data_IF_542703586692
#
_entry.id   IF_542703586692
#
_cell.length_a   1.000
_cell.length_b   1.000
_cell.length_c   1.000
_cell.angle_alpha   90.00
_cell.angle_beta   90.00
_cell.angle_gamma   90.00
#
_symmetry.space_group_name_H-M   'P 1'
#
loop_
_entity.id
_entity.type
_entity.pdbx_description
1 polymer ?
#
# COMPACT_ATOMS: atom_id res chain seq x y z
N UNK A 1 5.43 6.90 18.07
CA UNK A 1 4.57 7.13 18.47
C UNK A 1 4.76 6.37 19.68
N UNK A 2 3.93 5.23 19.62
CA UNK A 2 3.49 4.64 20.77
C UNK A 2 4.77 4.05 21.80
N UNK A 3 5.96 3.63 21.04
CA UNK A 3 7.33 3.04 21.44
C UNK A 3 8.08 4.11 22.10
N UNK A 4 7.78 5.20 21.46
CA UNK A 4 8.55 6.68 22.48
C UNK A 4 7.77 6.66 23.37
N UNK A 5 6.13 7.00 23.60
CA UNK A 5 5.78 6.74 24.90
C UNK A 5 6.14 5.74 25.68
N UNK A 6 6.09 4.22 25.24
CA UNK A 6 6.58 3.57 26.55
C UNK A 6 8.10 3.89 26.74
N UNK A 7 8.90 4.57 26.08
CA UNK A 7 10.31 4.76 26.84
C UNK A 7 10.15 5.89 27.27
N UNK A 8 9.21 7.08 27.52
CA UNK A 8 8.93 7.85 28.19
C UNK A 8 8.91 7.57 29.46
N UNK A 9 7.61 6.87 29.31
CA UNK A 9 7.25 6.06 30.59
C UNK A 9 7.95 5.30 31.37
N UNK A 10 8.67 4.24 30.91
CA UNK A 10 9.67 3.93 31.59
C UNK A 10 10.58 4.33 31.96
N UNK A 11 11.15 5.50 31.27
CA UNK A 11 12.22 6.15 32.12
C UNK A 11 11.64 6.93 33.48
N UNK A 12 10.50 7.15 33.73
CA UNK A 12 9.83 8.29 34.17
C UNK A 12 9.20 6.91 35.55
N UNK A 13 9.42 5.20 35.39
CA UNK A 13 9.08 4.71 35.88
C UNK A 13 10.32 3.83 36.67
N UNK A 14 11.53 4.17 36.23
CA UNK A 14 13.23 3.93 36.72
C UNK A 14 14.02 5.30 37.20
N UNK A 15 13.16 6.20 36.92
CA UNK A 15 13.54 7.24 37.77
C UNK A 15 13.47 7.68 39.18
N UNK A 16 14.32 8.19 39.74
CA UNK A 16 14.34 8.86 40.82
C UNK A 16 12.70 9.40 41.78
N UNK A 17 12.56 8.94 42.88
CA UNK A 17 11.08 8.80 43.04
C UNK A 17 9.76 8.85 42.26
N UNK A 18 9.56 7.25 42.14
CA UNK A 18 8.28 7.02 41.45
C UNK A 18 7.30 7.31 42.06
N UNK A 19 7.18 7.35 43.45
CA UNK A 19 5.83 7.48 44.49
C UNK A 19 6.72 8.66 45.33
N UNK A 20 5.57 9.24 46.20
CA UNK A 20 6.02 9.78 47.65
C UNK A 20 4.90 9.87 48.65
N UNK A 21 5.09 8.98 49.54
CA UNK A 21 3.96 9.06 50.52
C UNK A 21 4.49 9.91 51.95
N UNK A 22 3.47 10.38 52.24
CA UNK A 22 3.54 11.03 53.68
C UNK A 22 3.04 10.10 54.71
N UNK A 23 4.16 9.93 55.20
CA UNK A 23 4.80 8.78 56.46
C UNK A 23 4.53 10.21 58.07
N UNK A 24 4.31 9.24 59.02
CA UNK A 24 4.13 9.82 60.49
C UNK A 24 5.38 10.60 60.66
N UNK A 25 5.76 11.76 61.39
CA UNK A 25 7.12 12.37 62.23
C UNK A 25 7.79 11.88 62.44
N UNK A 26 7.27 10.86 63.46
CA UNK A 26 8.27 9.68 63.71
C UNK A 26 8.77 8.72 63.38
N UNK A 27 8.90 9.21 61.80
CA UNK A 27 9.43 7.62 60.93
C UNK A 27 11.03 8.79 60.52
N UNK A 28 12.41 8.01 60.84
CA UNK A 28 13.82 8.56 60.21
C UNK A 28 13.48 7.86 58.56
N UNK A 29 14.54 9.37 58.06
CA UNK A 29 14.64 8.79 56.58
C UNK A 29 14.55 7.23 55.74
N UNK A 30 15.26 6.54 56.51
CA UNK A 30 14.95 4.86 56.12
C UNK A 30 14.02 4.50 55.79
N UNK A 31 13.08 4.98 56.99
CA UNK A 31 11.91 4.32 57.07
C UNK A 31 10.84 5.01 56.34
N UNK A 32 10.98 6.38 55.98
CA UNK A 32 10.67 7.07 54.55
C UNK A 32 10.79 6.40 53.38
N UNK A 33 12.20 6.26 52.87
CA UNK A 33 12.22 5.79 51.80
C UNK A 33 12.17 3.61 51.63
N UNK A 34 11.54 2.74 52.69
CA UNK A 34 11.32 1.87 52.96
C UNK A 34 9.84 1.96 52.53
N UNK A 35 9.10 2.94 53.03
CA UNK A 35 7.89 3.22 52.72
C UNK A 35 7.33 3.40 51.15
N UNK A 36 8.37 4.14 51.24
CA UNK A 36 8.23 4.77 49.38
C UNK A 36 8.13 3.08 48.29
N UNK A 37 9.25 2.51 48.34
CA UNK A 37 9.62 1.19 48.63
C UNK A 37 8.19 0.23 48.25
N UNK A 38 7.68 -0.13 49.30
CA UNK A 38 6.78 -0.94 49.50
C UNK A 38 5.50 -0.30 48.92
N UNK A 39 5.06 0.85 48.84
CA UNK A 39 4.11 1.12 48.18
C UNK A 39 4.12 1.16 47.23
N UNK A 40 5.12 1.19 46.14
CA UNK A 40 5.23 0.91 44.39
C UNK A 40 5.04 -0.67 44.52
N UNK A 41 5.83 -1.27 45.04
CA UNK A 41 5.84 -2.93 44.95
C UNK A 41 4.55 -3.07 45.28
N UNK A 42 3.60 -2.88 46.08
CA UNK A 42 2.38 -3.08 46.91
C UNK A 42 0.86 -2.52 45.72
N UNK A 43 0.68 -2.85 45.31
CA UNK A 43 -0.92 -2.01 45.06
C UNK A 43 -1.29 -0.88 45.85
N UNK A 44 -1.46 0.36 45.12
CA UNK A 44 -2.30 1.67 46.18
C UNK A 44 -3.50 1.39 45.21
N UNK A 45 -4.44 2.37 45.98
CA UNK A 45 -5.91 2.12 45.89
C UNK A 45 -6.49 3.52 46.02
N UNK A 46 -7.25 4.00 45.12
CA UNK A 46 -8.23 5.31 45.04
C UNK A 46 -9.02 5.40 45.91
N UNK A 47 -9.82 6.24 46.71
CA UNK A 47 -11.14 6.73 46.93
C UNK A 47 -10.73 8.24 47.46
N UNK A 48 -12.28 8.83 47.29
CA UNK A 48 -12.20 10.60 47.19
C UNK A 48 -12.08 11.01 48.53
N UNK A 49 -11.69 12.25 48.22
CA UNK A 49 -11.25 12.44 49.84
C UNK A 49 -12.60 12.84 50.55
N UNK A 50 -13.92 13.10 50.46
CA UNK A 50 -15.18 13.25 50.98
C UNK A 50 -15.58 11.85 51.53
N UNK A 51 -15.08 10.90 50.71
CA UNK A 51 -15.39 9.57 51.93
C UNK A 51 -14.38 9.01 52.65
N UNK A 52 -15.27 8.18 53.54
CA UNK A 52 -14.04 7.74 54.85
C UNK A 52 -13.45 6.16 54.45
N UNK A 53 -12.10 6.01 54.57
CA UNK A 53 -11.44 4.76 53.84
C UNK A 53 -12.53 3.59 54.80
N UNK A 54 -12.37 2.32 53.74
CA UNK A 54 -13.64 1.46 54.60
C UNK A 54 -12.76 0.28 55.25
N UNK A 55 -13.62 -0.37 56.25
CA UNK A 55 -12.70 -0.89 57.26
C UNK A 55 -12.65 -2.51 56.88
N UNK A 56 -13.54 -2.53 55.39
CA UNK A 56 -13.86 -3.75 54.52
C UNK A 56 -12.64 -4.09 54.03
N UNK A 57 -11.71 -4.89 53.81
CA UNK A 57 -10.93 -4.97 52.66
C UNK A 57 -10.88 -5.41 51.63
N UNK A 58 -12.07 -6.10 51.16
CA UNK A 58 -12.63 -6.30 49.93
C UNK A 58 -12.95 -5.41 49.04
N UNK A 59 -13.14 -3.72 49.51
CA UNK A 59 -13.85 -3.09 49.11
C UNK A 59 -12.46 -2.04 48.95
N UNK A 60 -11.29 -2.15 49.68
CA UNK A 60 -10.30 -1.63 49.51
C UNK A 60 -9.06 -2.03 47.98
N UNK A 61 -9.26 -3.13 48.39
CA UNK A 61 -9.13 -4.39 47.02
C UNK A 61 -9.82 -3.93 45.69
N UNK A 62 -10.83 -3.41 45.68
CA UNK A 62 -11.78 -3.52 44.48
C UNK A 62 -11.57 -2.28 43.60
N UNK A 63 -10.62 -0.96 44.63
CA UNK A 63 -10.35 0.36 44.46
C UNK A 63 -8.69 0.20 44.05
N UNK A 64 -7.87 -0.90 43.61
CA UNK A 64 -6.76 -1.40 43.43
C UNK A 64 -6.44 -0.92 42.34
N UNK A 65 -4.90 0.42 42.29
CA UNK A 65 -4.77 0.87 40.87
C UNK A 65 -3.50 -0.33 40.48
N UNK A 66 -3.95 -1.04 39.42
CA UNK A 66 -2.92 -2.18 39.11
C UNK A 66 -1.98 -1.90 37.68
N UNK A 67 -2.76 -0.67 36.97
CA UNK A 67 -2.41 -0.73 35.49
C UNK A 67 -1.01 0.23 35.41
N UNK A 68 -0.48 0.86 35.92
CA UNK A 68 0.80 1.84 35.58
C UNK A 68 1.85 1.45 36.15
N UNK A 69 1.90 -0.20 36.48
CA UNK A 69 3.22 -0.95 36.24
C UNK A 69 3.51 -1.38 35.09
N UNK A 70 2.33 -1.64 34.06
CA UNK A 70 2.31 -2.35 33.44
C UNK A 70 2.14 -1.68 31.53
N UNK A 71 2.04 -0.55 32.30
CA UNK A 71 1.74 0.38 30.94
C UNK A 71 2.50 0.50 30.11
N UNK A 72 4.05 0.24 30.19
CA UNK A 72 5.21 0.43 28.76
C UNK A 72 5.13 -1.03 28.01
N UNK A 73 4.75 -2.24 28.96
CA UNK A 73 4.61 -3.15 28.06
C UNK A 73 3.45 -3.14 27.06
N UNK A 74 2.06 -2.90 27.39
CA UNK A 74 1.12 -1.99 26.75
C UNK A 74 1.55 -1.66 26.02
N UNK A 75 1.91 -0.23 26.12
CA UNK A 75 2.25 0.34 24.59
C UNK A 75 2.99 0.15 23.57
N UNK A 76 3.65 -1.27 23.96
CA UNK A 76 4.59 -2.46 23.27
C UNK A 76 3.70 -3.10 22.43
N UNK A 77 2.96 -3.89 22.72
CA UNK A 77 1.77 -4.28 22.37
C UNK A 77 1.24 -3.90 21.60
N UNK A 78 0.71 -2.69 21.76
CA UNK A 78 -0.26 -1.83 20.84
C UNK A 78 0.51 -1.78 19.79
N UNK A 79 1.92 -0.96 20.10
CA UNK A 79 2.50 -0.17 18.51
C UNK A 79 3.17 -2.06 17.65
N UNK A 80 2.88 -3.08 18.05
CA UNK A 80 3.22 -4.63 17.68
C UNK A 80 1.83 -4.71 17.03
N UNK A 81 0.92 -4.47 17.39
CA UNK A 81 -0.69 -5.00 16.92
C UNK A 81 -1.07 -3.96 15.58
N UNK A 82 -0.61 -2.60 15.72
CA UNK A 82 -0.66 -1.69 14.53
C UNK A 82 0.65 -1.97 13.32
N UNK A 83 1.38 -2.83 13.74
CA UNK A 83 2.97 -3.14 12.73
C UNK A 83 1.97 -4.42 12.18
N UNK A 84 1.11 -5.28 12.60
CA UNK A 84 0.93 -6.25 12.53
C UNK A 84 0.00 -6.88 11.19
N UNK A 85 -0.97 -5.82 10.56
CA UNK A 85 -1.58 -5.52 9.13
C UNK A 85 -0.75 -5.40 8.44
N UNK A 86 0.57 -4.86 7.97
CA UNK A 86 1.85 -4.87 7.41
C UNK A 86 2.48 -5.75 7.23
N UNK A 87 2.21 -6.70 7.82
CA UNK A 87 3.36 -8.40 8.18
C UNK A 87 2.69 -9.01 7.27
N UNK A 88 1.11 -8.98 7.52
CA UNK A 88 0.11 -9.38 6.72
C UNK A 88 -0.28 -9.28 5.26
N UNK A 89 0.08 -8.19 5.36
CA UNK A 89 0.32 -7.72 3.51
C UNK A 89 1.45 -7.94 2.77
N UNK A 90 2.69 -7.73 3.33
CA UNK A 90 4.00 -8.21 2.66
C UNK A 90 4.11 -10.21 2.56
N UNK A 91 3.28 -9.89 3.57
CA UNK A 91 3.45 -11.96 3.74
C UNK A 91 2.19 -12.88 2.80
N UNK A 92 1.58 -11.94 2.42
CA UNK A 92 0.44 -12.70 1.29
C UNK A 92 0.33 -11.70 0.03
N UNK A 93 0.55 -10.64 -0.17
CA UNK A 93 1.11 -9.87 -1.53
C UNK A 93 2.02 -10.97 -2.26
N UNK A 94 3.73 -11.31 -1.79
CA UNK A 94 4.40 -12.23 -2.13
C UNK A 94 3.78 -13.51 -2.32
N UNK A 95 2.85 -14.19 -1.54
CA UNK A 95 2.09 -15.24 -1.79
C UNK A 95 1.47 -15.49 -3.12
N UNK A 96 0.93 -14.24 -4.04
CA UNK A 96 0.53 -13.62 -5.50
C UNK A 96 1.88 -14.75 -6.44
N UNK A 97 3.16 -14.63 -6.06
CA UNK A 97 3.92 -15.17 -7.28
C UNK A 97 4.49 -13.32 -7.62
N UNK A 98 4.37 -12.34 -7.50
CA UNK A 98 4.45 -11.11 -8.03
C UNK A 98 5.33 -10.11 -6.93
N UNK A 99 6.25 -9.76 -6.40
CA UNK A 99 6.10 -8.68 -5.42
C UNK A 99 6.26 -7.71 -6.14
N UNK A 100 5.30 -6.90 -5.46
CA UNK A 100 4.42 -5.36 -5.41
C UNK A 100 5.42 -4.40 -5.53
N UNK A 101 6.63 -4.67 -4.49
CA UNK A 101 7.01 -3.90 -3.99
C UNK A 101 8.38 -3.69 -5.02
N UNK A 102 8.85 -4.72 -5.71
CA UNK A 102 9.77 -4.34 -6.39
C UNK A 102 9.28 -3.56 -8.08
N UNK A 103 8.12 -3.57 -8.21
CA UNK A 103 7.52 -2.96 -9.42
C UNK A 103 7.13 -1.66 -9.32
N UNK A 104 7.27 -1.31 -8.25
CA UNK A 104 6.74 0.30 -7.51
C UNK A 104 8.54 1.00 -7.33
N UNK A 105 9.31 -0.10 -6.88
CA UNK A 105 10.55 0.39 -6.68
C UNK A 105 11.03 0.65 -7.68
N UNK A 106 11.25 -0.14 -9.05
CA UNK A 106 11.66 0.38 -9.81
C UNK A 106 11.24 1.10 -10.60
N UNK A 107 9.72 1.40 -10.66
CA UNK A 107 8.90 2.32 -10.91
C UNK A 107 9.68 3.96 -10.74
N UNK A 108 9.57 3.75 -9.55
CA UNK A 108 10.26 5.43 -8.84
C UNK A 108 11.93 5.77 -9.36
N UNK A 109 12.27 4.32 -9.43
CA UNK A 109 13.50 4.66 -10.36
C UNK A 109 13.53 4.81 -11.53
N UNK A 110 13.07 4.63 -12.60
CA UNK A 110 12.51 4.84 -13.56
C UNK A 110 11.92 6.70 -13.92
N UNK A 111 11.26 6.87 -12.93
CA UNK A 111 10.82 8.22 -12.86
C UNK A 111 12.01 9.22 -12.16
N UNK A 112 12.89 8.71 -11.90
CA UNK A 112 14.44 9.40 -11.31
C UNK A 112 15.52 9.36 -12.58
N UNK A 113 15.59 8.67 -13.35
CA UNK A 113 16.62 8.75 -14.26
C UNK A 113 15.98 9.90 -15.10
N UNK A 114 16.85 10.93 -15.46
CA UNK A 114 16.91 12.09 -15.97
C UNK A 114 16.95 11.90 -17.18
N UNK A 115 16.05 12.74 -18.05
CA UNK A 115 16.00 12.84 -19.26
C UNK A 115 16.65 13.84 -20.34
N UNK A 116 17.52 13.92 -19.59
CA UNK A 116 19.70 15.00 -20.07
C UNK A 116 20.14 14.27 -20.34
N UNK A 117 20.55 12.59 -19.51
CA UNK A 117 21.90 11.47 -20.29
C UNK A 117 21.40 10.70 -20.52
N UNK A 118 22.27 10.22 -21.09
CA UNK A 118 22.70 8.82 -21.80
C UNK A 118 21.76 7.55 -21.96
N UNK A 119 21.12 7.52 -20.78
CA UNK A 119 20.72 6.21 -19.74
C UNK A 119 19.23 5.66 -20.27
N UNK A 120 18.82 6.43 -21.71
CA UNK A 120 17.91 5.98 -22.60
C UNK A 120 17.39 4.22 -22.31
N UNK A 121 18.79 3.95 -22.77
CA UNK A 121 18.48 2.05 -22.59
C UNK A 121 18.31 1.18 -21.33
N UNK A 122 18.91 2.17 -20.00
CA UNK A 122 18.19 1.74 -18.92
C UNK A 122 16.98 2.16 -18.48
N UNK A 123 16.71 3.20 -18.95
CA UNK A 123 15.38 3.50 -18.63
C UNK A 123 14.58 2.61 -19.29
N UNK A 124 14.70 2.53 -20.90
CA UNK A 124 13.66 1.02 -21.57
C UNK A 124 13.91 -0.23 -20.81
N UNK A 125 14.46 -0.60 -20.01
CA UNK A 125 15.05 -2.03 -19.59
C UNK A 125 14.14 -1.71 -18.22
N UNK A 126 14.19 -0.98 -17.67
CA UNK A 126 13.12 -0.46 -16.44
C UNK A 126 11.75 -0.69 -16.70
N UNK A 127 11.11 0.03 -17.84
CA UNK A 127 9.65 -0.06 -18.28
C UNK A 127 9.40 -1.76 -19.00
N UNK A 128 10.41 -2.01 -19.49
CA UNK A 128 10.32 -3.38 -20.39
C UNK A 128 10.35 -4.14 -18.91
N UNK A 129 11.13 -4.67 -17.82
CA UNK A 129 10.66 -5.25 -16.30
C UNK A 129 9.65 -4.90 -15.79
N UNK A 130 8.79 -3.75 -16.27
CA UNK A 130 7.38 -3.48 -15.28
C UNK A 130 6.46 -3.87 -16.08
N UNK A 131 6.80 -3.97 -17.24
CA UNK A 131 5.87 -4.23 -18.54
C UNK A 131 5.68 -5.90 -18.35
N UNK A 132 6.51 -6.54 -18.35
CA UNK A 132 6.65 -8.14 -18.46
C UNK A 132 5.87 -8.53 -17.03
N UNK A 133 6.64 -8.04 -16.22
CA UNK A 133 6.54 -8.71 -14.59
C UNK A 133 4.93 -8.82 -14.57
N UNK A 134 3.82 -7.19 -15.14
CA UNK A 134 2.49 -7.28 -15.08
C UNK A 134 2.03 -8.04 -16.09
N UNK A 135 2.32 -8.53 -17.26
CA UNK A 135 1.87 -9.17 -18.18
C UNK A 135 2.08 -10.80 -17.84
N UNK A 136 3.06 -11.14 -17.37
CA UNK A 136 3.16 -12.05 -16.89
C UNK A 136 2.93 -13.04 -15.89
N UNK A 137 2.07 -11.65 -14.88
CA UNK A 137 1.21 -12.14 -13.74
C UNK A 137 -0.45 -12.15 -14.44
N UNK A 138 -0.37 -11.35 -15.13
CA UNK A 138 -2.12 -11.05 -15.55
C UNK A 138 -2.10 -12.46 -16.50
N UNK A 139 -1.47 -12.60 -17.67
CA UNK A 139 -1.54 -13.32 -18.79
C UNK A 139 -0.73 -14.75 -18.16
N UNK A 140 -1.05 -15.52 -16.45
CA UNK A 140 -0.83 -17.01 -16.14
C UNK A 140 -2.26 -17.75 -16.65
N UNK A 141 -1.36 -18.83 -17.36
CA UNK A 141 -2.11 -19.73 -18.03
C UNK A 141 -3.51 -20.55 -16.73
N UNK A 142 -2.58 -20.63 -15.57
CA UNK A 142 -3.53 -21.31 -14.59
C UNK A 142 -5.11 -20.75 -14.13
N UNK A 143 -4.88 -18.94 -14.61
CA UNK A 143 -6.08 -18.24 -14.23
C UNK A 143 -7.13 -18.94 -15.48
N UNK A 144 -6.55 -18.62 -16.74
CA UNK A 144 -7.46 -19.02 -17.73
C UNK A 144 -7.76 -20.63 -17.78
N UNK A 145 -7.62 -21.66 -17.23
CA UNK A 145 -8.26 -22.69 -16.83
C UNK A 145 -9.45 -23.09 -16.14
N UNK A 146 -9.34 -21.93 -15.12
CA UNK A 146 -11.13 -22.06 -14.57
C UNK A 146 -12.36 -21.70 -15.46
N UNK A 147 -12.09 -21.04 -16.29
CA UNK A 147 -13.24 -20.18 -17.28
C UNK A 147 -13.73 -21.56 -18.03
N UNK A 148 -13.05 -22.37 -18.19
CA UNK A 148 -14.14 -24.07 -18.61
C UNK A 148 -14.69 -24.51 -17.76
N UNK A 149 -15.23 -24.16 -17.01
CA UNK A 149 -16.46 -24.82 -16.09
C UNK A 149 -17.48 -24.15 -15.56
N UNK A 150 -18.22 -24.47 -16.39
CA UNK A 150 -19.94 -23.83 -16.27
C UNK A 150 -20.28 -24.45 -14.91
N UNK A 151 -20.30 -23.72 -13.69
CA UNK A 151 -21.05 -23.84 -12.49
C UNK A 151 -20.37 -23.11 -11.54
N UNK A 152 -21.31 -21.71 -11.06
CA UNK A 152 -21.12 -21.06 -9.75
C UNK A 152 -21.06 -21.95 -8.72
N UNK A 153 -20.05 -22.64 -8.40
CA UNK A 153 -20.18 -23.61 -7.11
C UNK A 153 -20.05 -22.95 -5.89
N UNK A 154 -20.35 -22.79 -4.46
CA UNK A 154 -20.79 -21.87 -3.43
C UNK A 154 -19.03 -22.75 -3.21
N UNK A 155 -18.60 -23.63 -3.62
CA UNK A 155 -16.73 -23.29 -3.47
C UNK A 155 -16.25 -22.21 -4.16
N UNK A 156 -16.50 -21.83 -5.46
CA UNK A 156 -15.48 -20.92 -5.66
C UNK A 156 -16.13 -19.28 -5.30
N UNK A 157 -17.21 -18.95 -5.05
CA UNK A 157 -17.49 -18.16 -4.03
C UNK A 157 -16.29 -18.20 -2.59
N UNK A 158 -16.48 -19.05 -2.02
CA UNK A 158 -16.15 -19.19 -0.59
C UNK A 158 -14.44 -19.49 -0.66
N UNK A 159 -13.78 -20.14 -2.14
CA UNK A 159 -12.23 -19.65 -2.32
C UNK A 159 -12.31 -17.89 -3.01
N UNK A 160 -12.74 -17.48 -3.36
CA UNK A 160 -12.91 -16.07 -4.03
C UNK A 160 -12.95 -15.09 -2.25
N UNK A 161 -13.66 -15.95 -1.04
CA UNK A 161 -13.33 -14.95 0.10
C UNK A 161 -12.62 -15.04 0.85
N UNK A 162 -11.53 -16.34 0.56
CA UNK A 162 -10.93 -16.83 1.33
C UNK A 162 -9.63 -16.89 0.70
N UNK A 163 -8.88 -15.54 1.82
CA UNK A 163 -7.59 -15.24 1.61
C UNK A 163 -6.32 -16.01 1.07
N UNK A 164 -6.84 -17.61 1.86
CA UNK A 164 -5.81 -17.96 1.44
C UNK A 164 -5.69 -19.04 -0.06
N UNK A 165 -6.83 -19.25 -0.65
CA UNK A 165 -7.12 -19.42 -1.66
C UNK A 165 -7.25 -19.69 -2.95
N UNK A 166 -7.83 -17.78 -2.84
CA UNK A 166 -8.56 -17.38 -4.06
C UNK A 166 -7.07 -16.83 -5.38
N UNK A 167 -6.30 -17.73 -5.06
CA UNK A 167 -4.86 -17.52 -6.30
C UNK A 167 -5.15 -17.24 -7.96
N UNK A 168 -6.13 -17.82 -8.14
CA UNK A 168 -6.34 -17.94 -9.94
C UNK A 168 -7.55 -17.43 -10.12
N UNK A 169 -8.24 -16.35 -9.16
CA UNK A 169 -9.80 -16.03 -9.68
C UNK A 169 -9.44 -14.26 -10.21
N UNK A 170 -8.46 -14.21 -10.87
CA UNK A 170 -8.18 -12.99 -11.12
C UNK A 170 -8.07 -11.38 -10.33
N UNK A 171 -8.16 -11.83 -8.82
CA UNK A 171 -8.40 -10.99 -7.90
C UNK A 171 -8.05 -10.96 -6.36
N UNK A 172 -7.00 -11.71 -6.46
CA UNK A 172 -6.12 -12.14 -5.22
C UNK A 172 -5.60 -11.33 -4.76
N UNK A 173 -5.01 -10.09 -4.80
CA UNK A 173 -4.41 -8.91 -4.77
C UNK A 173 -5.20 -8.09 -3.97
N UNK A 174 -5.84 -7.61 -4.99
CA UNK A 174 -7.41 -6.85 -4.31
C UNK A 174 -8.24 -7.40 -2.86
N UNK A 175 -8.64 -8.84 -3.18
CA UNK A 175 -8.85 -9.17 -2.11
C UNK A 175 -8.05 -8.82 -0.66
N UNK A 176 -6.52 -9.59 -1.08
CA UNK A 176 -5.45 -8.99 0.41
C UNK A 176 -5.59 -7.48 0.69
N UNK A 177 -5.50 -6.72 -0.12
CA UNK A 177 -5.41 -5.41 -0.12
C UNK A 177 -6.57 -4.72 1.06
N UNK A 178 -7.73 -5.29 0.44
CA UNK A 178 -9.00 -5.03 1.17
C UNK A 178 -9.42 -5.55 2.82
N UNK A 179 -8.34 -6.74 2.90
CA UNK A 179 -8.54 -7.35 3.92
C UNK A 179 -7.43 -6.55 4.89
N UNK A 180 -6.37 -6.21 4.07
CA UNK A 180 -5.12 -5.40 4.85
C UNK A 180 -5.77 -4.48 5.53
N UNK A 181 -6.97 -3.43 4.83
CA UNK A 181 -7.62 -2.32 4.93
C UNK A 181 -8.74 -2.43 6.28
N UNK A 182 -9.53 -3.79 6.12
CA UNK A 182 -10.33 -3.87 7.05
C UNK A 182 -9.37 -4.66 8.47
N UNK A 183 -8.52 -4.72 8.31
CA UNK A 183 -6.92 -5.10 9.71
C UNK A 183 -7.34 -3.90 10.16
N UNK A 184 -6.56 -3.32 8.91
CA UNK A 184 -6.45 -1.84 10.08
C UNK A 184 -7.21 -0.85 10.62
N UNK A 185 -8.76 -1.28 10.12
CA UNK A 185 -9.51 -0.76 10.51
C UNK A 185 -10.27 -1.14 12.05
N UNK A 186 -10.23 -2.98 11.83
CA UNK A 186 -10.56 -3.74 12.92
C UNK A 186 -9.65 -3.53 14.06
N UNK A 187 -8.21 -3.85 13.99
CA UNK A 187 -7.11 -2.69 15.08
C UNK A 187 -7.69 -1.83 15.50
N UNK A 188 -7.51 -0.77 15.01
CA UNK A 188 -8.00 0.74 15.40
C UNK A 188 -8.96 0.73 16.38
N UNK A 189 -10.45 0.06 16.25
CA UNK A 189 -11.50 -0.57 16.93
C UNK A 189 -10.93 -1.27 17.98
N UNK A 190 -10.14 -2.59 17.92
CA UNK A 190 -9.47 -2.96 19.10
C UNK A 190 -8.80 -2.61 20.14
N UNK A 191 -8.17 -1.37 19.46
CA UNK A 191 -7.07 -0.87 20.72
C UNK A 191 -7.78 -0.09 21.52
N UNK A 192 -9.14 0.87 21.19
CA UNK A 192 -9.83 1.47 22.26
C UNK A 192 -10.63 0.07 23.06
N UNK A 193 -10.78 -0.77 22.73
CA UNK A 193 -11.27 -2.00 24.01
C UNK A 193 -10.09 -2.21 24.59
N UNK A 194 -9.03 -2.31 23.95
CA UNK A 194 -7.94 -3.17 24.81
C UNK A 194 -7.78 -2.14 26.10
N UNK A 195 -7.67 -0.72 25.30
CA UNK A 195 -7.27 0.39 26.85
C UNK A 195 -8.81 0.51 27.56
N UNK A 196 -10.13 -0.06 27.25
CA UNK A 196 -11.21 0.10 28.32
C UNK A 196 -10.82 -1.58 28.94
N UNK A 197 -10.39 -2.27 28.83
CA UNK A 197 -9.97 -3.14 29.33
C UNK A 197 -9.07 -3.31 30.59
N UNK A 198 -8.15 -2.77 30.03
CA UNK A 198 -7.00 -2.20 30.95
C UNK A 198 -7.12 -1.53 31.61
N UNK A 199 -7.81 -0.05 31.58
CA UNK A 199 -8.31 1.07 32.70
C UNK A 199 -9.25 0.53 33.68
N UNK A 200 -9.53 -0.56 33.41
CA UNK A 200 -11.28 -1.28 33.99
C UNK A 200 -11.97 -0.64 34.39
N UNK A 201 -12.64 0.91 33.49
CA UNK A 201 -13.79 1.43 33.33
C UNK A 201 -13.76 1.61 32.03
N UNK A 202 -15.45 2.43 31.35
CA UNK A 202 -15.73 2.72 30.45
C UNK A 202 -14.80 3.81 29.42
N UNK A 203 -13.80 3.83 29.17
CA UNK A 203 -12.40 4.35 28.91
C UNK A 203 -13.32 4.79 26.85
N UNK A 204 -13.85 3.72 26.51
CA UNK A 204 -14.29 3.71 25.23
C UNK A 204 -14.66 5.06 24.79
N UNK A 205 -15.39 5.94 26.14
CA UNK A 205 -16.42 7.10 25.72
C UNK A 205 -15.68 8.26 26.31
N UNK A 206 -14.04 8.15 26.88
CA UNK A 206 -13.47 9.08 27.59
C UNK A 206 -13.34 10.59 26.51
N UNK A 207 -12.92 10.40 25.61
CA UNK A 207 -12.53 11.89 24.70
C UNK A 207 -14.15 12.50 24.57
N UNK A 208 -14.94 11.66 24.16
CA UNK A 208 -16.82 12.25 24.03
C UNK A 208 -17.41 12.75 25.71
N UNK A 209 -16.81 12.29 26.66
CA UNK A 209 -17.00 12.88 27.71
C UNK A 209 -16.35 14.16 28.17
N UNK A 210 -15.02 13.74 28.25
CA UNK A 210 -13.83 15.26 27.96
C UNK A 210 -14.29 16.26 27.21
N UNK A 211 -14.72 16.10 25.70
CA UNK A 211 -15.43 17.20 24.72
C UNK A 211 -16.47 17.74 24.97
N UNK A 212 -18.09 16.88 25.62
CA UNK A 212 -18.51 17.45 26.18
C UNK A 212 -18.84 18.40 27.11
N UNK A 213 -18.24 18.18 28.19
CA UNK A 213 -17.50 19.29 29.17
C UNK A 213 -17.34 20.38 28.89
N UNK A 214 -16.03 20.47 28.19
CA UNK A 214 -15.18 21.64 26.97
C UNK A 214 -16.51 22.33 26.58
N UNK A 215 -17.17 21.83 25.78
CA UNK A 215 -18.41 22.35 25.58
C UNK A 215 -19.52 23.01 26.60
N UNK A 216 -19.73 22.16 27.78
CA UNK A 216 -20.60 22.80 28.77
C UNK A 216 -20.06 23.70 29.84
N UNK A 217 -18.59 24.20 29.21
CA UNK A 217 -17.94 25.40 29.97
C UNK A 217 -17.55 24.55 31.25
N UNK A 218 -17.61 23.51 31.65
CA UNK A 218 -17.22 22.39 32.80
C UNK A 218 -15.88 22.28 32.52
N UNK A 219 -15.29 22.79 33.53
CA UNK A 219 -13.29 22.37 33.43
C UNK A 219 -12.90 20.74 32.75
N UNK A 220 -11.69 20.77 32.73
CA UNK A 220 -11.15 19.79 32.44
C UNK A 220 -10.88 18.32 33.62
N UNK A 221 -11.14 18.62 34.54
CA UNK A 221 -10.63 17.86 35.59
C UNK A 221 -11.85 16.71 36.35
N UNK A 222 -12.16 15.68 35.22
CA UNK A 222 -12.76 14.67 35.54
C UNK A 222 -11.36 13.79 35.43
N UNK A 223 -10.14 14.02 36.06
CA UNK A 223 -9.55 13.19 35.74
C UNK A 223 -9.40 12.51 36.79
N UNK A 224 -9.46 12.46 38.41
CA UNK A 224 -9.13 12.08 39.16
C UNK A 224 -9.70 10.48 39.52
N UNK A 225 -11.04 10.05 38.61
CA UNK A 225 -11.53 8.74 38.59
C UNK A 225 -10.61 7.61 38.09
N UNK A 226 -9.93 8.38 36.69
CA UNK A 226 -9.13 7.13 35.69
C UNK A 226 -7.62 7.74 36.00
N UNK A 227 -7.52 8.46 36.33
CA UNK A 227 -5.77 8.97 36.69
C UNK A 227 -5.58 9.42 37.97
N UNK A 228 -5.99 9.31 38.83
CA UNK A 228 -5.36 9.61 40.35
C UNK A 228 -4.32 10.00 40.64
N UNK A 229 -3.82 11.06 40.88
CA UNK A 229 -2.88 11.62 41.19
C UNK A 229 -2.45 11.39 42.85
N UNK A 230 -2.89 10.98 43.52
CA UNK A 230 -3.42 11.04 44.67
C UNK A 230 -3.83 9.47 44.91
N UNK A 231 -3.26 8.69 46.03
CA UNK A 231 -3.63 7.20 46.17
C UNK A 231 -3.65 6.78 47.34
N UNK A 232 -4.28 5.48 48.07
CA UNK A 232 -3.82 5.75 49.68
C UNK A 232 -2.94 4.06 49.38
N UNK A 233 -1.69 4.01 50.41
CA UNK A 233 -1.20 2.48 50.06
C UNK A 233 -1.63 2.08 51.60
N UNK A 234 -1.55 0.62 51.83
CA UNK A 234 -1.67 0.22 53.37
C UNK A 234 -0.61 -1.20 53.18
N UNK A 235 0.52 -0.82 54.63
CA UNK A 235 1.19 -1.80 54.93
C UNK A 235 1.53 -2.32 55.94
N UNK A 236 2.18 -3.11 56.51
CA UNK A 236 2.04 -3.72 58.04
C UNK A 236 3.32 -3.92 58.59
N UNK A 237 3.57 -3.71 59.38
CA UNK A 237 4.81 -3.85 60.13
C UNK A 237 4.64 -5.05 60.58
N UNK A 238 5.36 -6.13 61.30
CA UNK A 238 5.83 -7.32 61.20
C UNK A 238 6.71 -7.18 63.13
N UNK A 239 6.22 -7.00 64.39
CA UNK A 239 7.30 -6.92 65.57
C UNK A 239 7.55 -7.92 65.51
N UNK A 240 8.77 -8.49 66.32
CA UNK A 240 9.63 -9.55 66.49
C UNK A 240 8.80 -10.32 67.76
N UNK A 241 8.55 -9.13 68.52
CA UNK A 241 7.75 -9.66 69.75
C UNK A 241 6.27 -9.96 69.89
N UNK A 242 5.44 -9.84 69.03
CA UNK A 242 4.46 -9.50 68.85
C UNK A 242 3.58 -10.02 67.62
N UNK A 243 4.06 -11.74 67.03
CA UNK A 243 3.39 -11.52 65.83
C UNK A 243 2.36 -11.94 65.23
N UNK A 244 1.25 -11.75 66.05
CA UNK A 244 -0.28 -11.55 66.11
C UNK A 244 -0.83 -9.66 66.17
N UNK A 245 0.30 -9.11 66.27
CA UNK A 245 -0.69 -7.83 66.48
C UNK A 245 -0.38 -6.83 65.78
N UNK A 246 0.03 -7.42 64.15
CA UNK A 246 0.67 -6.85 62.99
C UNK A 246 -0.09 -5.42 62.90
N UNK A 247 0.54 -4.24 63.17
CA UNK A 247 0.03 -2.99 62.83
C UNK A 247 -0.31 -2.67 61.31
N UNK A 248 -1.42 -2.04 61.20
CA UNK A 248 -1.51 -1.63 59.73
C UNK A 248 -1.19 -0.33 59.92
N UNK A 249 -0.69 0.19 58.97
CA UNK A 249 -0.69 2.02 58.02
C UNK A 249 -1.33 1.98 57.15
N UNK A 250 -2.18 3.01 57.19
CA UNK A 250 -3.00 3.62 55.87
C UNK A 250 -1.74 5.00 55.80
N UNK A 251 -1.27 4.76 54.56
CA UNK A 251 -0.48 6.54 54.33
C UNK A 251 -0.88 7.26 53.04
N UNK A 252 -1.49 8.11 52.91
CA UNK A 252 -1.65 8.68 51.31
C UNK A 252 -0.45 9.07 50.35
N UNK A 253 -0.57 8.51 49.52
CA UNK A 253 1.02 8.83 48.46
C UNK A 253 0.43 9.42 46.98
N UNK A 254 1.55 10.53 46.54
CA UNK A 254 1.80 11.02 45.19
C UNK A 254 2.04 10.61 44.56
N UNK A 255 1.36 10.24 43.34
CA UNK A 255 2.03 8.78 42.20
C UNK A 255 2.31 10.09 40.73
N UNK A 256 3.21 10.63 40.68
CA UNK A 256 3.73 11.61 39.61
C UNK A 256 3.55 11.00 38.07
N UNK A 257 4.04 9.66 37.81
CA UNK A 257 3.44 8.93 36.81
C UNK A 257 2.34 8.64 36.27
N UNK A 258 1.33 9.24 37.33
CA UNK A 258 -0.21 9.21 37.13
C UNK A 258 -0.67 10.22 36.16
N UNK A 259 0.27 11.05 36.44
CA UNK A 259 0.14 12.41 35.68
C UNK A 259 0.73 12.67 34.34
N UNK A 260 1.83 11.87 33.99
CA UNK A 260 2.34 11.74 32.67
C UNK A 260 1.34 10.61 31.67
N UNK A 261 0.88 9.69 32.38
CA UNK A 261 -0.63 8.74 31.71
C UNK A 261 -1.37 8.98 31.01
N UNK A 262 -1.85 10.20 32.40
CA UNK A 262 -3.41 10.65 31.76
C UNK A 262 -3.01 11.75 30.43
N UNK A 263 -1.82 12.46 30.48
CA UNK A 263 -1.80 13.60 29.02
C UNK A 263 -1.31 12.24 28.10
N UNK A 264 -0.85 11.26 28.24
CA UNK A 264 -0.56 10.09 27.15
C UNK A 264 -2.02 9.37 26.59
N UNK A 265 -2.79 9.12 27.59
CA UNK A 265 -3.35 8.15 27.58
C UNK A 265 -5.00 8.96 26.59
N UNK A 266 -4.90 10.39 27.05
CA UNK A 266 -5.70 11.32 26.68
C UNK A 266 -5.61 11.61 24.86
N UNK A 267 -3.74 12.09 24.28
CA UNK A 267 -3.91 12.42 23.43
C UNK A 267 -3.73 10.98 22.41
N UNK A 268 -3.72 9.83 23.37
CA UNK A 268 -3.49 8.32 22.28
C UNK A 268 -5.31 8.07 22.11
N UNK A 269 -6.59 7.98 22.67
CA UNK A 269 -7.87 8.43 22.97
C UNK A 269 -8.15 9.20 21.24
N UNK A 270 -7.89 10.15 21.35
CA UNK A 270 -8.05 11.09 19.98
C UNK A 270 -7.34 10.87 18.58
N UNK A 271 -5.73 10.69 18.93
CA UNK A 271 -5.39 9.60 17.84
C UNK A 271 -6.01 8.53 17.34
N UNK A 272 -6.09 7.37 18.20
CA UNK A 272 -6.75 6.36 17.39
C UNK A 272 -8.26 6.73 17.01
N UNK A 273 -8.99 7.74 17.50
CA UNK A 273 -9.97 8.33 16.40
C UNK A 273 -9.88 9.02 15.33
N UNK A 274 -8.76 10.03 14.95
CA UNK A 274 -8.30 10.13 13.94
C UNK A 274 -7.61 9.10 12.95
N UNK A 275 -6.93 8.08 13.23
CA UNK A 275 -6.16 7.15 12.42
C UNK A 275 -7.74 6.28 12.19
N UNK A 276 -8.78 6.05 13.25
CA UNK A 276 -9.97 4.97 12.67
C UNK A 276 -10.84 6.11 11.30
N UNK A 277 -11.07 7.16 11.55
CA UNK A 277 -12.03 7.67 10.69
C UNK A 277 -11.15 7.99 9.33
N UNK A 278 -9.83 8.28 9.31
CA UNK A 278 -8.71 8.70 8.08
C UNK A 278 -8.99 6.96 7.55
N UNK A 279 -8.63 5.80 8.32
CA UNK A 279 -8.61 4.52 7.50
C UNK A 279 -10.37 4.16 6.73
N UNK A 280 -11.09 4.52 7.70
CA UNK A 280 -12.37 4.24 6.81
C UNK A 280 -12.32 5.42 5.73
N UNK A 281 -12.31 6.77 5.24
CA UNK A 281 -11.63 7.75 4.84
C UNK A 281 -11.16 6.68 3.34
N UNK A 282 -10.14 6.41 3.81
CA UNK A 282 -9.07 5.31 2.51
C UNK A 282 -9.71 4.74 1.73
N UNK A 283 -10.68 3.69 2.59
CA UNK A 283 -11.50 2.51 2.08
C UNK A 283 -12.67 3.03 1.20
N UNK A 284 -12.53 3.96 1.64
CA UNK A 284 -14.36 4.72 0.90
C UNK A 284 -13.73 5.11 -0.18
N UNK A 285 -12.03 5.63 -0.57
CA UNK A 285 -11.56 6.09 -1.75
C UNK A 285 -10.77 5.33 -2.86
N UNK A 286 -10.36 3.80 -2.37
CA UNK A 286 -10.23 2.84 -2.73
C UNK A 286 -11.92 2.20 -2.97
N UNK A 287 -12.89 1.99 -2.93
CA UNK A 287 -13.91 1.19 -3.34
C UNK A 287 -14.36 1.67 -4.37
N UNK A 288 -14.31 3.72 -4.02
CA UNK A 288 -15.31 4.95 -5.38
C UNK A 288 -13.94 4.21 -6.30
N UNK A 289 -12.72 3.99 -6.22
CA UNK A 289 -11.79 4.01 -7.47
C UNK A 289 -11.61 2.17 -7.97
N UNK A 290 -12.49 1.40 -7.78
CA UNK A 290 -13.12 0.37 -8.53
C UNK A 290 -14.28 -0.07 -8.93
N UNK A 291 -15.02 0.70 -8.99
CA UNK A 291 -16.53 0.86 -9.91
C UNK A 291 -15.89 0.63 -11.26
N UNK A 292 -16.99 -0.02 -11.61
CA UNK A 292 -16.23 -0.36 -13.69
C UNK A 292 -16.43 0.78 -14.14
N UNK A 293 -17.34 1.66 -14.02
CA UNK A 293 -17.44 3.00 -14.66
C UNK A 293 -16.04 3.93 -14.18
N UNK A 294 -15.36 3.90 -13.10
CA UNK A 294 -14.21 4.54 -12.93
C UNK A 294 -13.15 3.79 -13.38
N UNK A 295 -13.01 2.16 -13.58
CA UNK A 295 -12.02 1.46 -13.75
C UNK A 295 -11.96 2.24 -15.40
N UNK A 296 -12.88 2.07 -16.19
CA UNK A 296 -13.45 2.21 -17.63
C UNK A 296 -12.72 3.37 -18.09
N UNK A 297 -13.47 4.69 -17.56
CA UNK A 297 -13.05 5.77 -17.92
C UNK A 297 -11.56 6.27 -17.03
N UNK A 298 -10.87 5.79 -16.68
CA UNK A 298 -9.22 5.85 -15.96
C UNK A 298 -8.64 5.26 -17.19
N UNK A 299 -8.85 4.03 -17.34
CA UNK A 299 -8.44 3.06 -19.26
C UNK A 299 -8.03 3.71 -20.26
N UNK A 300 -9.36 4.14 -20.37
CA UNK A 300 -10.08 5.24 -21.64
C UNK A 300 -8.96 6.35 -21.74
N UNK A 301 -9.08 6.64 -20.85
CA UNK A 301 -9.01 8.87 -20.88
C UNK A 301 -7.35 8.34 -21.05
N UNK A 302 -6.33 7.08 -20.69
CA UNK A 302 -4.67 7.25 -20.69
C UNK A 302 -4.66 6.73 -22.50
N UNK A 303 -5.22 6.12 -22.51
CA UNK A 303 -5.39 5.37 -23.86
C UNK A 303 -5.44 6.14 -24.87
N UNK A 304 -6.01 6.93 -24.67
CA UNK A 304 -6.72 8.50 -25.51
C UNK A 304 -5.23 9.38 -25.41
N UNK A 305 -4.90 9.53 -24.35
CA UNK A 305 -3.73 10.86 -24.40
C UNK A 305 -2.17 9.97 -25.34
N UNK A 306 -1.88 9.14 -24.90
CA UNK A 306 -1.19 8.27 -26.17
C UNK A 306 -1.45 7.81 -27.76
N UNK A 307 -3.12 8.40 -28.03
CA UNK A 307 -3.38 7.97 -29.27
C UNK A 307 -3.10 8.53 -30.63
N UNK A 308 -2.13 9.50 -30.20
CA UNK A 308 -1.75 10.75 -30.87
C UNK A 308 -1.34 9.79 -32.73
N UNK A 309 -0.75 9.43 -32.52
CA UNK A 309 0.04 8.37 -33.69
C UNK A 309 -0.28 6.75 -34.38
N UNK A 310 -1.69 6.76 -34.04
CA UNK A 310 -2.38 5.30 -34.51
C UNK A 310 -3.73 5.10 -35.25
N UNK A 311 -3.34 4.42 -36.52
CA UNK A 311 -4.74 4.28 -37.03
C UNK A 311 -5.85 3.62 -36.68
N UNK A 312 -6.21 4.25 -35.81
CA UNK A 312 -7.63 3.89 -34.64
C UNK A 312 -8.82 4.41 -35.18
N UNK A 313 -8.93 6.01 -35.95
CA UNK A 313 -10.26 6.45 -36.26
C UNK A 313 -11.00 6.10 -37.54
N UNK A 314 -10.03 4.99 -37.98
CA UNK A 314 -10.91 3.78 -39.24
C UNK A 314 -11.33 2.96 -38.74
N UNK A 315 -12.03 3.07 -37.72
CA UNK A 315 -13.06 1.44 -37.23
C UNK A 315 -14.07 1.82 -36.01
N UNK A 316 -15.28 1.37 -36.72
CA UNK A 316 -16.63 1.88 -36.07
C UNK A 316 -16.61 1.40 -34.59
N UNK A 317 -16.79 3.01 -34.05
CA UNK A 317 -16.49 3.50 -31.94
C UNK A 317 -17.08 2.02 -31.39
N UNK A 318 -18.35 1.34 -32.08
CA UNK A 318 -18.88 0.54 -31.28
C UNK A 318 -17.38 -0.93 -31.08
N UNK A 319 -16.73 -1.12 -31.90
CA UNK A 319 -15.94 -2.21 -31.88
C UNK A 319 -15.01 -1.61 -30.96
N UNK A 320 -14.52 -0.17 -30.84
CA UNK A 320 -13.42 -0.22 -30.35
C UNK A 320 -13.92 -0.08 -28.98
N UNK A 321 -14.93 -0.18 -28.07
CA UNK A 321 -15.67 -0.54 -27.17
C UNK A 321 -15.27 -1.48 -26.56
N UNK A 322 -15.40 -2.36 -27.49
CA UNK A 322 -15.19 -4.27 -26.98
C UNK A 322 -14.15 -4.13 -26.78
N UNK A 323 -13.44 -4.01 -27.39
CA UNK A 323 -11.44 -3.90 -27.27
C UNK A 323 -11.24 -3.41 -26.23
N UNK A 324 -11.71 -2.27 -25.72
CA UNK A 324 -11.13 -1.88 -24.44
C UNK A 324 -11.89 -2.08 -23.27
N UNK A 325 -13.01 -2.83 -23.16
CA UNK A 325 -13.61 -4.15 -22.16
C UNK A 325 -12.90 -5.57 -22.54
N UNK A 326 -12.79 -6.19 -23.57
CA UNK A 326 -11.34 -7.53 -23.24
C UNK A 326 -10.29 -7.13 -22.11
N UNK A 327 -9.72 -5.92 -22.91
CA UNK A 327 -8.20 -5.45 -22.71
C UNK A 327 -8.24 -5.32 -20.77
N UNK A 328 -9.69 -4.93 -20.27
CA UNK A 328 -10.23 -4.47 -18.78
C UNK A 328 -10.09 -5.25 -17.98
N UNK A 329 -11.54 -6.18 -18.66
CA UNK A 329 -12.04 -7.37 -17.53
C UNK A 329 -11.92 -8.86 -18.17
N UNK A 330 -11.25 -9.19 -19.27
CA UNK A 330 -10.49 -10.07 -19.53
C UNK A 330 -9.33 -10.44 -19.22
N UNK A 331 -8.19 -9.32 -20.17
CA UNK A 331 -7.30 -9.43 -20.21
C UNK A 331 -6.87 -8.77 -18.61
N UNK A 332 -6.57 -7.47 -18.43
CA UNK A 332 -6.05 -6.64 -17.05
C UNK A 332 -6.78 -7.82 -15.64
N UNK A 333 -8.44 -7.93 -15.45
CA UNK A 333 -8.65 -8.30 -14.72
C UNK A 333 -8.48 -7.33 -13.54
N UNK A 334 -9.67 -7.96 -12.49
CA UNK A 334 -9.20 -6.91 -11.20
C UNK A 334 -7.59 -6.40 -10.56
N UNK A 335 -6.88 -7.49 -10.56
CA UNK A 335 -5.62 -7.12 -10.13
C UNK A 335 -4.92 -6.49 -10.96
N UNK A 336 -4.58 -6.63 -12.00
CA UNK A 336 -4.13 -5.60 -13.17
C UNK A 336 -4.34 -4.19 -13.10
N UNK A 337 -5.65 -3.87 -12.91
CA UNK A 337 -6.23 -2.48 -13.03
C UNK A 337 -6.42 -2.22 -10.82
N UNK A 338 -5.93 -2.98 -9.98
CA UNK A 338 -5.32 -2.74 -8.76
C UNK A 338 -3.81 -2.66 -8.88
N UNK A 339 -2.73 -3.13 -9.51
CA UNK A 339 -1.46 -3.01 -9.67
C UNK A 339 -1.19 -1.62 -10.75
N UNK A 340 -2.06 -1.28 -11.90
CA UNK A 340 -1.89 -0.22 -11.90
C UNK A 340 -2.02 1.07 -11.46
N UNK A 341 -3.13 0.96 -10.81
CA UNK A 341 -3.70 2.46 -9.49
C UNK A 341 -3.17 2.31 -8.44
N UNK A 342 -2.02 1.34 -7.96
CA UNK A 342 -1.06 1.26 -6.84
C UNK A 342 -0.14 2.20 -7.18
N UNK A 343 0.61 1.66 -8.82
CA UNK A 343 1.94 2.47 -9.48
C UNK A 343 1.54 3.82 -9.57
N UNK A 344 0.12 4.24 -10.27
CA UNK A 344 0.08 5.82 -10.28
C UNK A 344 -0.22 6.62 -8.64
N UNK A 345 -0.39 5.75 -7.65
CA UNK A 345 -0.94 6.35 -6.89
C UNK A 345 0.26 6.25 -5.40
N UNK A 346 1.80 5.91 -6.70
CA UNK A 346 2.86 5.91 -6.06
C UNK A 346 4.47 6.72 -6.82
N UNK A 347 3.94 6.70 -8.19
CA UNK A 347 4.91 7.37 -8.72
C UNK A 347 4.63 8.86 -9.40
N UNK A 348 4.20 8.01 -10.57
CA UNK A 348 3.38 9.32 -11.48
C UNK A 348 2.22 9.01 -12.41
N UNK A 349 1.08 9.83 -12.59
CA UNK A 349 0.44 9.44 -14.07
C UNK A 349 0.87 9.36 -15.05
N UNK A 350 2.18 10.13 -15.33
CA UNK A 350 3.22 9.90 -16.53
C UNK A 350 3.56 8.36 -16.97
N UNK A 351 4.09 8.03 -15.41
CA UNK A 351 4.98 6.60 -15.90
C UNK A 351 3.38 5.51 -15.81
N UNK A 352 2.46 5.46 -15.12
CA UNK A 352 1.14 4.70 -15.39
C UNK A 352 0.68 4.19 -16.73
N UNK A 353 0.52 5.88 -17.14
CA UNK A 353 0.21 5.81 -18.87
C UNK A 353 1.07 5.12 -19.62
N UNK A 354 2.63 5.57 -19.75
CA UNK A 354 3.29 4.25 -20.28
C UNK A 354 3.08 2.71 -20.17
N UNK A 355 3.14 2.41 -19.29
CA UNK A 355 3.00 0.93 -18.79
C UNK A 355 1.63 0.74 -19.28
N UNK A 356 0.60 1.43 -19.17
CA UNK A 356 -0.52 1.34 -19.72
C UNK A 356 -0.80 0.90 -21.46
N UNK A 357 0.37 1.87 -22.07
CA UNK A 357 0.57 1.83 -23.38
C UNK A 357 0.57 0.99 -23.69
N UNK A 358 2.50 0.20 -23.13
CA UNK A 358 2.94 -0.83 -23.85
C UNK A 358 2.18 -2.44 -23.35
N UNK A 359 1.47 -2.53 -22.30
CA UNK A 359 0.57 -3.52 -21.72
C UNK A 359 -0.67 -3.54 -23.29
N UNK A 360 -1.11 -2.49 -23.86
CA UNK A 360 -2.43 -2.43 -24.45
C UNK A 360 -1.29 -2.64 -25.92
N UNK A 361 0.13 -2.18 -26.36
CA UNK A 361 0.83 -3.09 -27.04
C UNK A 361 0.20 -4.31 -27.39
N UNK A 362 1.48 -4.88 -26.43
CA UNK A 362 1.42 -6.23 -26.56
C UNK A 362 0.21 -7.02 -25.73
N UNK A 363 -0.99 -6.69 -25.60
CA UNK A 363 -2.55 -7.50 -25.69
C UNK A 363 -2.76 -7.49 -27.05
N UNK A 364 -2.43 -5.96 -28.14
CA UNK A 364 -3.36 -6.17 -29.20
C UNK A 364 -2.13 -7.32 -30.55
N UNK A 365 -0.90 -7.02 -29.95
CA UNK A 365 -0.23 -8.20 -31.27
C UNK A 365 -0.39 -9.36 -30.18
N UNK A 366 -0.51 -9.45 -29.15
CA UNK A 366 -0.93 -11.61 -28.88
C UNK A 366 -2.36 -12.13 -29.52
N UNK A 367 -3.38 -10.89 -29.50
CA UNK A 367 -4.74 -11.57 -29.44
C UNK A 367 -5.25 -11.10 -31.06
N UNK A 368 -4.63 -10.54 -32.26
CA UNK A 368 -5.08 -10.42 -33.11
C UNK A 368 -5.69 -11.59 -34.49
N UNK A 369 -5.01 -12.67 -33.77
CA UNK A 369 -5.31 -14.17 -34.33
C UNK A 369 -6.91 -15.13 -33.78
N UNK A 370 -6.93 -14.40 -31.91
CA UNK A 370 -8.32 -14.82 -31.14
C UNK A 370 -9.38 -14.50 -31.46
N UNK A 371 -9.03 -13.47 -31.56
CA UNK A 371 -10.73 -12.13 -31.82
C UNK A 371 -11.16 -12.88 -33.15
N UNK A 372 -9.72 -13.19 -34.07
CA UNK A 372 -10.47 -13.04 -35.62
C UNK A 372 -11.08 -14.10 -35.95
N UNK A 373 -10.65 -15.32 -35.22
CA UNK A 373 -11.08 -17.11 -34.79
C UNK A 373 -12.31 -16.90 -33.84
N UNK A 374 -12.62 -16.25 -32.84
CA UNK A 374 -13.87 -16.02 -32.45
C UNK A 374 -14.85 -15.48 -33.51
N UNK A 375 -14.47 -13.92 -34.14
CA UNK A 375 -15.45 -13.61 -34.74
C UNK A 375 -15.53 -14.03 -36.65
N UNK A 376 -14.92 -15.07 -36.98
CA UNK A 376 -14.91 -15.98 -38.16
C UNK A 376 -15.86 -17.10 -37.07
N UNK A 377 -16.56 -17.59 -35.91
CA UNK A 377 -17.32 -18.28 -35.38
C UNK A 377 -18.36 -17.66 -35.09
N UNK A 378 -18.86 -16.67 -34.89
CA UNK A 378 -19.30 -15.60 -34.20
C UNK A 378 -20.78 -15.24 -35.73
N UNK A 379 -19.60 -14.77 -36.77
CA UNK A 379 -20.12 -14.79 -38.19
C UNK A 379 -20.35 -16.14 -38.98
N UNK A 380 -19.81 -17.35 -38.60
CA UNK A 380 -19.88 -19.08 -38.93
C UNK A 380 -21.50 -19.54 -38.57
N UNK A 381 -21.92 -18.71 -37.44
CA UNK A 381 -22.99 -19.41 -36.98
C UNK A 381 -24.32 -19.21 -37.43
N UNK A 382 -25.03 -18.08 -37.72
CA UNK A 382 -26.28 -17.98 -38.88
C UNK A 382 -25.78 -18.57 -40.31
N UNK A 383 -26.97 -19.46 -40.10
CA UNK A 383 -27.24 -20.48 -41.81
C UNK A 383 -28.08 -19.78 -42.70
N UNK A 384 -27.24 -18.89 -43.25
CA UNK A 384 -27.72 -18.44 -44.95
C UNK A 384 -26.85 -18.64 -45.82
N UNK A 385 -26.15 -19.53 -46.41
CA UNK A 385 -25.67 -19.55 -48.01
C UNK A 385 -26.45 -20.86 -49.18
N UNK A 386 -26.33 -20.70 -50.23
CA UNK A 386 -25.65 -19.35 -50.49
C UNK A 386 -26.15 -19.32 -52.20
N UNK A 387 -26.59 -17.86 -52.72
CA UNK A 387 -26.65 -17.43 -54.15
C UNK A 387 -25.56 -16.94 -54.83
N UNK A 388 -24.47 -16.65 -54.51
CA UNK A 388 -23.60 -15.58 -55.28
C UNK A 388 -22.02 -16.65 -55.16
N UNK A 389 -22.30 -18.23 -55.59
CA UNK A 389 -21.16 -18.97 -56.25
C UNK A 389 -21.63 -19.48 -57.35
N UNK A 390 -22.10 -19.07 -58.04
CA UNK A 390 -22.32 -19.91 -59.43
C UNK A 390 -21.45 -19.15 -61.04
N UNK A 391 -20.19 -18.48 -60.38
CA UNK A 391 -19.35 -18.06 -61.33
C UNK A 391 -18.08 -18.32 -60.76
N UNK A 392 -17.11 -18.83 -61.81
CA UNK A 392 -15.65 -18.48 -61.30
C UNK A 392 -15.65 -20.36 -60.94
N UNK A 393 -16.39 -21.59 -61.53
CA UNK A 393 -15.29 -22.55 -61.15
C UNK A 393 -15.34 -23.72 -62.11
N UNK A 394 -14.87 -22.96 -63.49
CA UNK A 394 -14.76 -23.86 -64.91
C UNK A 394 -13.28 -23.92 -64.87
N UNK A 395 -12.23 -24.46 -65.35
CA UNK A 395 -10.96 -24.48 -65.73
C UNK A 395 -10.44 -24.26 -67.16
N UNK A 396 -10.27 -22.43 -67.53
CA UNK A 396 -9.84 -22.26 -68.81
C UNK A 396 -8.24 -22.40 -69.06
N UNK A 397 -7.43 -22.47 -70.25
CA UNK A 397 -6.43 -22.91 -70.30
C UNK A 397 -5.48 -21.60 -70.42
N UNK A 398 -4.29 -21.27 -71.43
CA UNK A 398 -3.85 -20.16 -70.91
C UNK A 398 -3.85 -19.06 -72.50
N UNK A 399 -3.02 -18.11 -72.25
CA UNK A 399 -2.45 -17.24 -72.64
C UNK A 399 -2.93 -16.39 -73.96
N UNK A 400 -3.79 -15.46 -73.22
CA UNK A 400 -4.31 -14.31 -74.18
C UNK A 400 -4.05 -12.67 -73.15
N UNK A 401 -3.11 -12.43 -72.27
CA UNK A 401 -3.54 -11.01 -71.42
C UNK A 401 -1.79 -10.89 -70.69
N UNK A 402 -0.90 -11.15 -71.37
CA UNK A 402 0.13 -10.27 -70.71
C UNK A 402 0.64 -9.49 -72.29
N UNK A 403 0.15 -9.15 -73.30
CA UNK A 403 0.67 -8.23 -74.54
C UNK A 403 -0.60 -6.99 -74.55
N UNK A 404 -1.20 -6.76 -73.90
CA UNK A 404 -1.89 -6.05 -73.60
C UNK A 404 -1.48 -4.61 -73.04
N UNK A 405 -0.95 -4.36 -72.00
CA UNK A 405 -0.42 -3.48 -70.95
C UNK A 405 1.34 -3.23 -71.75
N UNK A 406 2.34 -4.38 -72.67
CA UNK A 406 3.42 -3.92 -73.59
C UNK A 406 3.35 -3.29 -74.64
N UNK A 407 2.10 -2.44 -75.06
CA UNK A 407 1.89 -1.41 -76.65
C UNK A 407 1.39 0.03 -76.15
N UNK A 408 1.94 0.72 -75.30
CA UNK A 408 1.72 1.52 -74.94
C UNK A 408 3.18 3.05 -75.18
N UNK A 409 3.94 2.87 -76.06
CA UNK A 409 4.98 3.94 -76.07
C UNK A 409 5.13 4.58 -77.36
N UNK A 410 5.24 5.91 -77.01
CA UNK A 410 5.60 6.97 -78.14
C UNK A 410 5.28 6.66 -79.85
N UNK A 411 5.10 7.81 -80.02
CA UNK A 411 5.12 8.54 -81.20
C UNK A 411 5.18 10.10 -80.67
N UNK A 412 6.29 10.20 -81.74
CA UNK A 412 7.34 11.78 -81.74
C UNK A 412 6.11 12.60 -82.92
N UNK A 413 6.05 13.66 -82.77
CA UNK A 413 6.24 15.21 -83.87
C UNK A 413 7.41 15.28 -84.08
N UNK A 414 7.88 15.98 -85.41
CA UNK A 414 9.52 15.93 -85.76
C UNK A 414 9.97 17.49 -85.31
N UNK A 415 11.40 17.34 -85.64
CA UNK A 415 12.00 18.44 -85.88
C UNK A 415 12.04 19.28 -86.93
N UNK A 416 12.67 20.70 -86.57
CA UNK A 416 13.67 21.07 -86.78
C UNK A 416 14.35 22.62 -86.50
N UNK A 417 15.13 23.07 -86.52
CA UNK A 417 16.87 22.88 -86.82
C UNK A 417 17.84 23.17 -85.40
N UNK A 418 19.15 22.75 -85.37
CA UNK A 418 20.31 23.24 -85.57
C UNK A 418 20.51 25.02 -84.31
N UNK A 419 21.29 24.66 -83.52
CA UNK A 419 22.71 25.24 -83.42
C UNK A 419 23.30 24.94 -82.02
N UNK A 420 25.05 24.71 -82.34
CA UNK A 420 26.53 25.22 -81.58
C UNK A 420 26.63 24.52 -80.19
N UNK A 421 27.99 24.66 -79.87
CA UNK A 421 28.67 24.24 -78.97
C UNK A 421 29.50 25.15 -78.30
N UNK A 422 30.20 25.23 -76.94
CA UNK A 422 30.36 23.81 -76.05
C UNK A 422 30.32 24.23 -74.77
N UNK A 423 31.04 23.42 -73.93
CA UNK A 423 32.34 23.32 -73.49
C UNK A 423 32.60 23.19 -71.96
N UNK A 424 33.50 22.35 -71.48
CA UNK A 424 34.13 21.98 -70.31
C UNK A 424 33.70 22.08 -68.75
N UNK A 425 34.45 21.21 -67.98
CA UNK A 425 35.39 20.24 -67.39
C UNK A 425 35.87 19.93 -66.31
N UNK A 426 36.57 18.67 -66.53
CA UNK A 426 37.54 18.04 -65.42
C UNK A 426 36.80 17.49 -64.10
N UNK A 427 37.24 15.98 -63.83
CA UNK A 427 37.44 16.19 -63.09
C UNK A 427 38.83 15.43 -62.10
N UNK A 428 39.69 14.52 -61.61
CA UNK A 428 38.78 13.23 -60.62
C UNK A 428 39.53 12.95 -60.07
N UNK A 429 38.95 11.62 -58.83
CA UNK A 429 39.88 10.35 -58.21
C UNK A 429 41.04 10.80 -57.66
N UNK A 430 41.01 10.27 -56.56
CA UNK A 430 42.38 8.93 -56.47
C UNK A 430 42.36 8.43 -54.96
N UNK A 431 42.10 7.14 -54.96
CA UNK A 431 42.59 6.30 -53.25
C UNK A 431 42.64 6.70 -51.86
N UNK A 432 43.36 5.91 -50.71
CA UNK A 432 42.82 4.52 -50.34
C UNK A 432 43.84 4.40 -49.29
N UNK A 433 43.37 3.41 -47.99
CA UNK A 433 43.75 2.21 -47.51
C UNK A 433 44.29 2.37 -46.44
N UNK A 434 44.25 1.36 -44.93
CA UNK A 434 45.01 0.84 -44.03
C UNK A 434 45.08 1.37 -42.83
N UNK A 435 44.05 0.76 -41.35
CA UNK A 435 44.25 -0.14 -40.71
C UNK A 435 45.92 0.18 -40.04
N UNK A 436 46.46 -0.73 -38.82
CA UNK A 436 45.86 -1.00 -37.98
C UNK A 436 45.93 -0.52 -36.35
N UNK A 437 46.17 -1.04 -35.49
CA UNK A 437 46.77 -1.96 -33.81
C UNK A 437 46.93 -0.63 -32.72
N UNK A 438 46.00 -1.22 -31.74
CA UNK A 438 46.61 -1.90 -30.28
C UNK A 438 47.16 -1.37 -29.27
N UNK A 439 47.25 -1.88 -28.35
CA UNK A 439 47.80 -1.32 -26.58
C UNK A 439 46.70 -0.45 -25.83
N UNK A 440 46.44 -0.42 -24.39
CA UNK A 440 46.64 -1.67 -23.05
C UNK A 440 47.40 -0.81 -22.44
N UNK A 441 46.97 -0.57 -21.47
CA UNK A 441 47.14 0.29 -19.41
C UNK A 441 46.35 0.37 -19.19
N UNK A 442 46.11 0.04 -18.08
CA UNK A 442 46.84 -0.50 -16.45
C UNK A 442 46.64 0.91 -15.21
N UNK A 443 45.64 0.71 -14.74
CA UNK A 443 45.73 0.57 -13.37
C UNK A 443 45.55 1.79 -12.62
N UNK A 444 45.16 1.56 -10.80
CA UNK A 444 45.24 2.56 -10.33
C UNK A 444 44.47 3.76 -9.67
N UNK A 445 44.48 4.15 -8.54
CA UNK A 445 44.37 3.96 -7.24
C UNK A 445 43.70 4.48 -6.05
N UNK A 446 43.21 4.07 -4.96
CA UNK A 446 42.32 4.51 -3.85
C UNK A 446 41.67 5.54 -3.69
N UNK A 447 40.16 5.41 -3.16
CA UNK A 447 40.57 5.10 -1.67
C UNK A 447 40.65 6.56 -0.83
N UNK A 448 39.92 7.34 0.02
CA UNK A 448 39.75 7.72 1.24
C UNK A 448 38.53 9.39 1.18
N UNK A 449 37.95 9.41 2.11
CA UNK A 449 37.77 9.16 3.45
C UNK A 449 36.86 10.38 4.19
N UNK A 450 36.01 10.38 5.05
CA UNK A 450 35.23 11.47 5.75
C UNK A 450 35.16 12.89 6.09
N UNK A 451 34.45 13.40 6.48
CA UNK A 451 34.08 14.47 7.36
C UNK A 451 33.17 14.97 7.30
N UNK A 452 31.75 15.41 7.88
CA UNK A 452 31.48 15.78 9.63
C UNK A 452 32.04 17.14 9.58
N UNK A 453 30.44 17.94 10.04
CA UNK A 453 30.45 19.14 10.95
C UNK A 453 29.93 19.95 9.75
N UNK A 454 29.29 21.66 9.92
CA UNK A 454 28.45 21.42 11.36
C UNK A 454 28.04 22.69 10.80
N UNK A 455 27.25 23.24 11.38
CA UNK A 455 26.06 24.56 11.81
C UNK A 455 25.76 25.28 10.54
N UNK A 456 24.01 26.11 10.36
CA UNK A 456 23.86 26.59 11.26
C UNK A 456 22.52 26.49 11.16
#
# INVERSE_FOLDING_TARGET
>A
MLVLFAIIVTNKQFGTKHIQCWVPAQFTKNYEEYVNDICWVSNTYYIPLEQKVPKIERERRQNELRYYQWIPFILLLQAFCFYFPHIVWRSLSRRSGIDVRDIVDAAINYKSVDTATKDDKHKAELMEYIVEAIDKYVDDPRRQADERGDRISIKRVFMTVCIFMGKYLGNYLIIVYFTTKALFITNAVCQIFLLNLFLGQEFHLFGIQVLKRILEGRGWDTQSRYFPKVTLCDFQIREALHPRDSHRYTVQCVLPLNLFSQQIFTFIWFWYMMVFIVSIFDVVVWVTRFFPDKQYNYIKRRLQLMKRDTDFNSQPPEYVKDWYREFIFGYLEPDGIFMLRLLSSNTSDFVCTEVINQLWQTFYTKDPKQLKRKRKRELGGETYAPEIQRQMSDPIDLSESYDSIRRRSINFPPAPPTSDKPSNGYGPLITSNNHPRFSSASGKQSSLSTLVEGDV
#
